data_IF_436201468796
#
_entry.id   IF_436201468796
#
_cell.length_a   1.000
_cell.length_b   1.000
_cell.length_c   1.000
_cell.angle_alpha   90.00
_cell.angle_beta   90.00
_cell.angle_gamma   90.00
#
_symmetry.space_group_name_H-M   'P 1'
#
loop_
_entity.id
_entity.type
_entity.pdbx_description
1 polymer ?
#
# COMPACT_ATOMS: atom_id res chain seq x y z
N UNK A 1 20.91 -41.91 -10.60
CA UNK A 1 21.13 -41.21 -9.00
C UNK A 1 19.77 -39.85 -9.57
N UNK A 2 18.96 -39.97 -8.73
CA UNK A 2 18.26 -39.14 -8.68
C UNK A 2 18.99 -37.63 -7.89
N UNK A 3 19.11 -36.21 -8.26
CA UNK A 3 19.87 -35.66 -7.61
C UNK A 3 18.92 -34.72 -6.90
N UNK A 4 19.55 -34.86 -5.57
CA UNK A 4 19.37 -34.46 -4.15
C UNK A 4 18.54 -33.28 -3.94
N UNK A 5 17.23 -33.20 -4.08
CA UNK A 5 16.61 -31.78 -4.00
C UNK A 5 16.95 -31.15 -2.56
N UNK A 6 17.63 -30.11 -2.55
CA UNK A 6 18.06 -29.29 -1.64
C UNK A 6 16.05 -28.83 -0.98
N UNK A 7 16.08 -29.33 0.03
CA UNK A 7 14.96 -29.24 1.40
C UNK A 7 15.20 -27.89 1.96
N UNK A 8 14.89 -26.64 0.96
CA UNK A 8 14.50 -25.32 1.54
C UNK A 8 14.28 -25.63 2.88
N UNK A 9 14.70 -25.02 4.22
CA UNK A 9 14.26 -25.44 5.43
C UNK A 9 12.71 -24.07 5.02
N UNK A 10 11.74 -24.63 5.70
CA UNK A 10 10.56 -23.85 5.90
C UNK A 10 10.12 -22.70 6.75
N UNK A 11 10.15 -21.51 6.58
CA UNK A 11 10.11 -20.80 6.85
C UNK A 11 9.24 -20.89 7.90
N UNK A 12 9.50 -20.29 8.69
CA UNK A 12 8.93 -20.34 10.27
C UNK A 12 7.65 -18.97 9.98
N UNK A 13 6.85 -19.11 9.89
CA UNK A 13 5.62 -18.03 9.92
C UNK A 13 5.56 -17.63 11.32
N UNK A 14 5.46 -16.40 10.93
CA UNK A 14 5.46 -14.78 11.99
C UNK A 14 3.57 -15.10 13.12
N UNK A 15 3.38 -15.39 14.17
CA UNK A 15 2.03 -15.51 14.55
C UNK A 15 1.84 -14.44 15.70
N UNK A 16 2.62 -13.51 15.56
CA UNK A 16 2.13 -11.87 16.37
C UNK A 16 1.98 -10.71 15.43
N UNK A 17 1.05 -10.16 15.90
CA UNK A 17 0.56 -9.50 14.63
C UNK A 17 1.61 -8.22 14.83
N UNK A 18 2.29 -7.66 15.64
CA UNK A 18 3.49 -6.72 16.07
C UNK A 18 4.64 -6.86 15.25
N UNK A 19 4.85 -8.60 15.27
CA UNK A 19 5.81 -9.06 14.82
C UNK A 19 5.60 -9.04 13.51
N UNK A 20 4.40 -9.22 12.77
CA UNK A 20 3.98 -9.08 11.26
C UNK A 20 3.93 -7.40 10.67
N UNK A 21 3.74 -6.60 11.49
CA UNK A 21 3.51 -5.48 11.03
C UNK A 21 5.29 -4.82 11.22
N UNK A 22 6.17 -5.22 12.02
CA UNK A 22 7.35 -4.91 11.98
C UNK A 22 7.76 -4.90 10.93
N UNK A 23 7.65 -6.59 10.72
CA UNK A 23 8.14 -7.02 9.28
C UNK A 23 7.53 -5.84 8.04
N UNK A 24 6.62 -5.90 8.00
CA UNK A 24 6.10 -5.14 6.68
C UNK A 24 6.70 -4.14 6.67
N UNK A 25 7.17 -3.04 8.08
CA UNK A 25 7.76 -1.86 7.43
C UNK A 25 9.17 -2.08 7.24
N UNK A 26 9.62 -3.10 7.58
CA UNK A 26 10.91 -3.39 7.45
C UNK A 26 11.18 -3.18 5.80
N UNK A 27 10.29 -3.96 5.16
CA UNK A 27 10.32 -4.04 3.42
C UNK A 27 9.80 -2.61 2.58
N UNK A 28 8.90 -1.97 3.43
CA UNK A 28 8.34 -0.85 2.82
C UNK A 28 9.22 0.78 3.04
N UNK A 29 9.12 0.60 4.22
CA UNK A 29 9.97 2.05 5.06
C UNK A 29 11.32 2.06 4.09
N UNK A 30 12.30 1.11 3.55
CA UNK A 30 13.52 1.59 2.91
C UNK A 30 12.96 1.92 1.98
N UNK A 31 11.83 2.10 1.34
CA UNK A 31 11.67 2.12 -0.21
C UNK A 31 11.71 3.63 -0.83
N UNK A 32 12.75 3.56 -1.55
CA UNK A 32 12.86 5.33 -2.16
C UNK A 32 11.76 5.90 -2.33
N UNK A 33 11.15 5.46 -3.14
CA UNK A 33 10.22 6.41 -3.63
C UNK A 33 9.36 6.63 -2.29
N UNK A 34 8.68 5.64 -1.58
CA UNK A 34 7.89 5.86 -0.51
C UNK A 34 8.78 7.27 0.39
N UNK A 35 10.00 6.87 0.77
CA UNK A 35 10.63 7.43 2.21
C UNK A 35 11.40 8.30 1.75
N UNK A 36 12.13 8.61 0.49
CA UNK A 36 13.23 9.44 0.41
C UNK A 36 12.53 10.68 -0.94
N UNK A 37 11.35 10.24 -1.76
CA UNK A 37 10.81 10.70 -2.45
C UNK A 37 9.12 11.97 -2.04
N UNK A 38 8.57 10.77 -1.68
CA UNK A 38 6.99 11.09 -1.08
C UNK A 38 6.94 11.92 -0.20
N UNK A 39 7.91 10.66 1.22
CA UNK A 39 7.97 10.98 2.57
C UNK A 39 6.76 10.27 3.11
N UNK A 40 6.22 9.60 2.51
CA UNK A 40 4.75 8.61 2.72
C UNK A 40 4.91 8.26 3.97
N UNK A 41 4.19 8.29 5.26
CA UNK A 41 3.91 7.17 6.35
C UNK A 41 3.29 6.27 6.48
N UNK A 42 3.46 4.99 7.20
CA UNK A 42 2.49 4.18 6.68
C UNK A 42 2.12 3.87 8.28
N UNK A 43 0.63 4.50 8.41
CA UNK A 43 0.03 4.90 9.87
C UNK A 43 -0.35 4.14 10.67
N UNK A 44 -1.27 2.83 9.91
CA UNK A 44 -1.85 1.68 10.24
C UNK A 44 -1.36 0.46 9.36
N UNK A 45 -1.30 -1.04 9.57
CA UNK A 45 -1.53 -2.43 9.52
C UNK A 45 -1.93 -3.17 9.43
N UNK A 46 -3.25 -3.77 9.37
CA UNK A 46 -3.44 -4.96 9.92
C UNK A 46 -4.19 -5.88 8.63
N UNK A 47 -4.31 -7.18 8.62
CA UNK A 47 -4.37 -7.53 7.81
C UNK A 47 -5.42 -7.81 7.15
N UNK A 48 -5.34 -7.36 5.95
CA UNK A 48 -6.05 -6.64 5.08
C UNK A 48 -6.24 -5.92 4.82
N UNK A 49 -6.05 -4.57 5.72
CA UNK A 49 -6.63 -3.47 5.82
C UNK A 49 -5.14 -2.24 6.23
N UNK A 50 -4.51 -1.32 5.34
CA UNK A 50 -3.51 -0.25 5.42
C UNK A 50 -3.97 0.69 5.50
N UNK A 51 -3.20 1.83 6.38
CA UNK A 51 -3.46 3.70 6.28
C UNK A 51 -2.34 4.08 5.74
N UNK A 52 -2.07 4.73 5.10
CA UNK A 52 -0.78 5.67 4.53
C UNK A 52 -1.26 7.28 4.65
N UNK A 53 -0.38 8.08 4.67
CA UNK A 53 -0.86 9.42 4.90
C UNK A 53 0.86 9.93 4.34
N UNK A 54 0.65 11.16 3.49
CA UNK A 54 1.58 12.47 3.08
C UNK A 54 1.02 13.55 3.46
N UNK A 55 2.00 14.25 3.99
CA UNK A 55 1.91 15.71 4.20
C UNK A 55 2.39 16.42 3.02
N UNK A 56 1.54 17.12 2.35
CA UNK A 56 1.61 17.31 0.93
C UNK A 56 2.87 18.63 0.87
N UNK A 57 3.75 18.63 0.11
CA UNK A 57 4.58 19.77 -0.21
C UNK A 57 4.04 20.72 -1.39
N UNK A 58 3.64 21.89 -1.14
CA UNK A 58 3.26 22.98 -2.16
C UNK A 58 4.24 22.89 -3.29
N UNK A 59 5.72 22.73 -3.02
CA UNK A 59 6.17 23.05 -4.24
C UNK A 59 6.85 21.51 -4.77
N UNK A 60 6.67 20.58 -4.48
CA UNK A 60 6.62 19.05 -5.10
C UNK A 60 5.32 18.98 -5.86
N UNK A 61 4.43 18.84 -4.92
CA UNK A 61 3.08 18.01 -5.17
C UNK A 61 2.09 18.90 -5.95
N UNK A 62 2.21 20.33 -6.48
CA UNK A 62 1.19 20.74 -6.60
C UNK A 62 1.04 20.88 -8.29
N UNK A 63 0.36 21.19 -8.99
CA UNK A 63 0.36 21.71 -10.66
C UNK A 63 0.42 23.02 -11.03
N UNK A 64 0.40 23.43 -12.27
CA UNK A 64 0.60 24.79 -12.44
C UNK A 64 -0.43 25.53 -11.88
N UNK A 65 -1.89 24.99 -11.54
CA UNK A 65 -2.80 26.15 -10.90
C UNK A 65 -2.87 25.89 -9.06
N UNK A 66 -1.51 26.02 -9.01
CA UNK A 66 -1.30 25.28 -7.27
C UNK A 66 -2.19 24.38 -6.63
N UNK A 67 -2.73 23.66 -7.10
CA UNK A 67 -3.79 22.61 -6.23
C UNK A 67 -2.76 20.98 -6.55
N UNK A 68 -3.06 20.42 -5.51
CA UNK A 68 -2.49 18.88 -5.43
C UNK A 68 -2.63 18.52 -6.73
N UNK A 69 -1.64 17.92 -7.00
CA UNK A 69 -1.41 16.96 -8.43
C UNK A 69 -1.86 15.59 -8.42
N UNK A 70 -3.10 15.34 -8.96
CA UNK A 70 -3.61 14.35 -9.69
C UNK A 70 -2.85 12.87 -9.48
N UNK A 71 -1.33 13.08 -10.55
CA UNK A 71 -0.61 11.82 -10.02
C UNK A 71 0.35 11.91 -8.68
N UNK A 72 0.48 12.09 -8.13
CA UNK A 72 0.76 12.38 -6.69
C UNK A 72 -0.31 11.96 -5.31
N UNK A 73 -1.77 11.80 -5.92
CA UNK A 73 -2.85 11.64 -5.50
C UNK A 73 -2.93 9.81 -5.75
N UNK A 74 -2.69 9.38 -7.29
CA UNK A 74 -2.54 8.03 -7.91
C UNK A 74 -1.19 7.20 -7.41
N UNK A 75 0.20 8.13 -7.12
CA UNK A 75 1.23 7.61 -6.39
C UNK A 75 1.02 6.85 -4.95
N UNK A 76 0.32 7.91 -4.41
CA UNK A 76 -0.27 7.63 -2.94
C UNK A 76 -1.03 6.37 -3.09
N UNK A 77 -2.13 6.29 -3.67
CA UNK A 77 -2.67 5.29 -3.83
C UNK A 77 -2.23 4.14 -4.55
N UNK A 78 -1.19 4.30 -5.38
CA UNK A 78 -0.63 2.83 -6.01
C UNK A 78 0.19 2.01 -4.41
N UNK A 79 0.89 3.25 -3.89
CA UNK A 79 1.84 2.87 -2.59
C UNK A 79 1.25 2.29 -1.95
N UNK A 80 -0.07 2.54 -1.36
CA UNK A 80 -0.87 1.79 -0.31
C UNK A 80 -1.00 0.29 -1.10
N UNK A 81 -1.52 -0.20 -1.72
CA UNK A 81 -2.16 -0.89 -2.39
C UNK A 81 -0.90 -2.15 -1.91
N UNK A 82 0.52 -1.83 -2.48
CA UNK A 82 1.63 -2.67 -2.23
C UNK A 82 1.50 -3.23 -0.90
N UNK A 83 1.53 -2.53 0.01
CA UNK A 83 1.61 -2.49 1.20
C UNK A 83 0.11 -3.61 1.91
N UNK A 84 -0.68 -2.91 1.35
CA UNK A 84 -1.94 -4.19 1.14
C UNK A 84 -2.16 -5.49 1.25
N UNK A 85 -1.22 -5.89 -0.52
CA UNK A 85 -0.98 -7.10 -0.81
C UNK A 85 0.12 -7.85 0.20
N UNK A 86 1.02 -6.60 0.72
CA UNK A 86 1.95 -7.47 2.05
C UNK A 86 1.19 -7.47 3.30
N UNK A 87 0.14 -7.01 3.66
CA UNK A 87 -0.43 -7.27 4.71
C UNK A 87 -0.94 -8.78 4.80
N UNK A 88 -0.95 -9.34 3.54
CA UNK A 88 -1.66 -10.75 3.54
C UNK A 88 -0.76 -12.02 3.03
N UNK A 89 0.42 -11.48 3.28
CA UNK A 89 1.86 -12.48 2.46
C UNK A 89 2.11 -12.30 1.12
N UNK A 90 1.33 -11.64 0.56
CA UNK A 90 1.84 -11.50 -0.95
C UNK A 90 2.59 -10.63 -1.78
N UNK A 91 3.53 -10.98 -2.43
CA UNK A 91 4.20 -9.92 -3.41
C UNK A 91 3.33 -9.85 -4.36
N UNK A 92 2.93 -8.55 -4.39
CA UNK A 92 1.94 -7.56 -5.66
C UNK A 92 2.36 -6.53 -6.84
N UNK A 93 2.16 -6.64 -7.94
CA UNK A 93 1.96 -6.02 -8.97
C UNK A 93 0.81 -5.16 -9.46
N UNK A 94 0.96 -4.22 -9.97
CA UNK A 94 -0.33 -3.56 -10.34
C UNK A 94 -0.67 -3.82 -11.65
N UNK A 95 -1.89 -4.08 -11.52
CA UNK A 95 -2.83 -4.38 -13.42
C UNK A 95 -3.60 -3.04 -13.77
N UNK A 96 -4.39 -3.08 -12.95
CA UNK A 96 -5.03 -1.39 -13.26
C UNK A 96 -5.50 -0.97 -11.53
N UNK A 97 -5.38 0.30 -12.11
CA UNK A 97 -5.66 1.16 -10.62
C UNK A 97 -6.24 2.41 -11.63
N UNK A 98 -7.61 2.35 -10.74
CA UNK A 98 -8.54 3.30 -11.63
C UNK A 98 -9.20 4.52 -10.32
N UNK A 99 -9.25 5.66 -10.29
CA UNK A 99 -9.50 6.66 -9.37
C UNK A 99 -10.52 7.61 -9.64
N UNK A 100 -11.34 7.81 -9.08
CA UNK A 100 -12.51 9.15 -9.44
C UNK A 100 -12.06 10.05 -8.32
N UNK A 101 -11.95 11.77 -8.51
CA UNK A 101 -11.20 12.56 -8.04
C UNK A 101 -12.73 12.93 -8.23
N UNK A 102 -12.67 13.44 -6.36
CA UNK A 102 -14.27 13.98 -5.98
C UNK A 102 -14.17 15.44 -5.71
N UNK A 103 -12.66 15.54 -5.07
CA UNK A 103 -11.86 16.86 -4.37
C UNK A 103 -10.80 16.57 -4.03
N UNK A 104 -10.09 17.86 -3.93
CA UNK A 104 -8.61 18.26 -4.29
C UNK A 104 -8.28 18.84 -2.73
N UNK A 105 -7.26 18.47 -2.33
CA UNK A 105 -7.09 19.16 -0.76
C UNK A 105 -6.18 20.28 -0.72
N UNK A 106 -5.47 20.95 0.41
CA UNK A 106 -5.32 22.49 0.48
C UNK A 106 -3.72 21.82 0.26
N UNK A 107 -2.93 22.64 -0.32
CA UNK A 107 -1.63 22.21 -0.86
C UNK A 107 -0.87 22.40 0.88
N UNK A 108 0.06 21.43 1.38
CA UNK A 108 0.39 21.41 2.51
C UNK A 108 -0.02 20.81 3.76
N UNK A 109 -1.43 20.58 3.89
CA UNK A 109 -1.96 19.45 4.35
C UNK A 109 -1.64 18.28 4.51
N UNK A 110 -1.72 17.32 5.39
CA UNK A 110 -2.36 16.11 5.12
C UNK A 110 -3.41 15.45 4.37
N UNK A 111 -2.82 14.41 3.95
CA UNK A 111 -3.87 13.84 3.04
C UNK A 111 -3.69 12.04 3.59
N UNK A 112 -4.75 11.30 3.67
CA UNK A 112 -4.55 9.99 4.03
C UNK A 112 -5.59 8.90 3.17
N UNK A 113 -4.79 8.01 2.69
CA UNK A 113 -5.67 6.83 2.03
C UNK A 113 -5.64 5.80 3.06
N UNK A 114 -6.79 4.98 2.86
CA UNK A 114 -7.42 4.16 4.04
C UNK A 114 -7.59 2.55 2.97
N UNK A 115 -6.95 1.57 2.53
CA UNK A 115 -7.41 0.51 1.49
C UNK A 115 -7.47 -1.23 2.65
N UNK A 116 -8.83 -1.53 1.89
CA UNK A 116 -8.84 -2.82 2.24
C UNK A 116 -9.04 -3.76 1.08
N UNK A 117 -9.18 -4.95 1.60
CA UNK A 117 -9.02 -6.19 0.78
C UNK A 117 -10.58 -6.51 0.50
N UNK A 118 -11.26 -6.25 -1.29
CA UNK A 118 -12.20 -7.14 -1.28
C UNK A 118 -12.22 -8.30 -1.86
N UNK A 119 -11.21 -8.79 -2.18
CA UNK A 119 -11.12 -10.38 -3.34
C UNK A 119 -10.04 -10.70 -2.81
N UNK A 120 -9.30 -11.52 -2.35
CA UNK A 120 -8.06 -12.15 -2.29
C UNK A 120 -7.40 -13.69 -2.61
N UNK A 121 -7.90 -13.49 -3.75
CA UNK A 121 -7.64 -14.65 -4.65
C UNK A 121 -6.49 -15.51 -4.76
N UNK A 122 -6.75 -16.76 -5.39
CA UNK A 122 -5.31 -17.71 -5.47
C UNK A 122 -3.93 -16.49 -6.56
N UNK A 123 -4.36 -15.91 -7.51
CA UNK A 123 -3.32 -15.24 -8.55
C UNK A 123 -3.48 -13.89 -8.18
N UNK A 124 -5.23 -13.01 -8.06
CA UNK A 124 -5.33 -12.04 -7.79
C UNK A 124 -5.88 -11.37 -6.54
N UNK A 125 -5.62 -10.36 -6.05
CA UNK A 125 -5.95 -9.22 -4.82
C UNK A 125 -6.66 -7.94 -6.04
N UNK A 126 -7.79 -7.85 -5.74
CA UNK A 126 -8.39 -6.88 -5.38
C UNK A 126 -8.64 -5.85 -4.16
N UNK A 127 -8.29 -4.34 -4.50
CA UNK A 127 -8.12 -3.66 -3.09
C UNK A 127 -9.10 -2.44 -3.40
N UNK A 128 -10.03 -2.08 -2.61
CA UNK A 128 -10.68 -0.89 -2.60
C UNK A 128 -9.85 0.39 -1.77
N UNK A 129 -10.03 1.76 -2.16
CA UNK A 129 -9.07 2.56 -1.10
C UNK A 129 -10.07 3.58 -1.46
N UNK A 130 -10.36 4.86 -0.06
CA UNK A 130 -10.48 5.74 -0.19
C UNK A 130 -9.36 6.91 0.24
N UNK A 131 -9.29 7.58 -0.16
CA UNK A 131 -8.49 9.12 0.25
C UNK A 131 -9.13 10.09 0.63
N UNK A 132 -8.67 10.67 1.69
CA UNK A 132 -9.79 11.99 2.84
C UNK A 132 -8.38 13.32 3.19
N UNK A 133 -9.24 14.17 2.98
CA UNK A 133 -8.27 15.27 4.17
C UNK A 133 -8.15 15.12 4.84
N UNK A 134 -7.20 16.47 5.47
CA UNK A 134 -7.13 16.54 7.06
C UNK A 134 -8.13 16.70 7.89
N UNK A 135 -9.58 17.02 7.29
CA UNK A 135 -10.66 17.50 7.88
C UNK A 135 -12.09 16.00 7.82
N UNK A 136 -10.75 14.70 7.04
CA UNK A 136 -11.63 13.50 6.93
C UNK A 136 -12.84 13.76 6.02
N UNK A 137 -12.34 14.45 5.07
CA UNK A 137 -13.80 14.39 3.60
C UNK A 137 -12.78 13.75 3.17
N UNK A 138 -14.02 12.70 2.00
CA UNK A 138 -13.50 12.19 0.97
C UNK A 138 -13.07 13.36 -0.25
N UNK A 139 -11.60 12.75 -0.66
CA UNK A 139 -11.11 13.09 -1.60
C UNK A 139 -11.51 12.31 -3.28
N UNK A 140 -11.16 10.89 -2.61
CA UNK A 140 -11.09 10.07 -3.98
C UNK A 140 -11.77 8.57 -3.59
N UNK A 141 -12.18 8.01 -4.63
CA UNK A 141 -12.25 6.92 -4.31
C UNK A 141 -11.32 5.79 -5.60
N UNK A 142 -11.02 4.75 -5.12
CA UNK A 142 -9.85 4.21 -5.65
C UNK A 142 -10.17 2.32 -5.55
N UNK A 143 -10.01 2.06 -6.89
CA UNK A 143 -10.01 0.54 -7.37
C UNK A 143 -8.82 0.33 -7.80
N UNK A 144 -8.31 -0.96 -7.31
CA UNK A 144 -7.28 -1.57 -7.99
C UNK A 144 -7.15 -2.79 -8.35
N UNK A 145 -6.35 -3.29 -9.21
CA UNK A 145 -6.76 -4.82 -9.55
C UNK A 145 -5.10 -5.03 -9.22
N UNK A 146 -4.46 -6.40 -8.51
CA UNK A 146 -3.18 -6.51 -8.20
C UNK A 146 -2.86 -8.14 -8.78
N UNK A 147 -1.79 -8.02 -9.16
CA UNK A 147 -1.32 -10.22 -9.66
C UNK A 147 -0.72 -10.32 -8.82
N UNK A 148 -0.46 -11.40 -8.38
CA UNK A 148 0.42 -11.92 -6.84
C UNK A 148 1.24 -12.35 -8.03
N UNK A 149 2.15 -11.78 -7.58
CA UNK A 149 3.97 -12.59 -8.29
C UNK A 149 4.66 -13.29 -7.41
N UNK A 150 4.54 -13.36 -6.16
CA UNK A 150 5.20 -14.12 -5.27
C UNK A 150 4.95 -13.81 -3.54
N UNK A 151 5.52 -14.57 -2.85
CA UNK A 151 5.22 -14.90 -1.70
C UNK A 151 5.85 -14.02 -0.54
N UNK A 152 5.68 -13.48 0.94
CA UNK A 152 6.38 -13.10 1.60
C UNK A 152 6.12 -14.85 2.52
N UNK A 153 6.85 -15.46 2.35
CA UNK A 153 6.22 -16.98 3.24
C UNK A 153 6.12 -16.84 4.70
N UNK A 154 7.37 -16.16 5.31
CA UNK A 154 7.07 -15.48 6.81
C UNK A 154 5.27 -15.25 7.11
N UNK A 155 5.29 -13.98 6.10
CA UNK A 155 3.99 -13.57 6.49
C UNK A 155 2.69 -14.12 6.73
N UNK A 156 1.55 -14.50 7.07
CA UNK A 156 0.59 -15.19 7.30
C UNK A 156 -0.29 -14.88 6.22
N UNK A 157 -1.26 -15.79 5.80
CA UNK A 157 -2.33 -14.99 4.90
C UNK A 157 -3.82 -14.35 5.87
N UNK A 158 -3.71 -14.62 7.10
CA UNK A 158 -4.69 -14.27 8.17
C UNK A 158 -4.40 -14.20 9.33
N UNK A 159 -3.98 -12.83 10.32
CA UNK A 159 -3.73 -12.82 11.27
C UNK A 159 -4.58 -11.51 11.62
#
# INVERSE_FOLDING_TARGET
MKPGGIRLAAVKQLTKPEEIVARIREIYVPNHFMSDYFHIDIDDIRCGKVTVSLLTDPRKHTNHREVLHGGVMMALADSVTGVTGASVGAVVVTVSLTMSFIRNARPGSRIRVKSHITHNGRTTIVIAAEMYDEDDKLMANILADMMIVDHFPEIPRKW
#
